data_IF_080208133164
#
_entry.id   IF_080208133164
#
_cell.length_a   1.000
_cell.length_b   1.000
_cell.length_c   1.000
_cell.angle_alpha   90.00
_cell.angle_beta   90.00
_cell.angle_gamma   90.00
#
_symmetry.space_group_name_H-M   'P 1'
#
loop_
_entity.id
_entity.type
_entity.pdbx_description
1 polymer ?
#
# COMPACT_ATOMS: atom_id res chain seq x y z
N UNK A 1 30.27 -13.41 6.69
CA UNK A 1 28.96 -14.34 5.34
C UNK A 1 27.98 -14.19 6.04
N UNK A 2 26.77 -13.88 4.78
CA UNK A 2 25.39 -13.78 5.17
C UNK A 2 25.05 -15.46 5.30
N UNK A 3 24.45 -15.56 6.67
CA UNK A 3 24.15 -16.90 7.00
C UNK A 3 22.92 -17.62 7.03
N UNK A 4 22.10 -16.03 6.23
CA UNK A 4 20.20 -16.46 6.39
C UNK A 4 19.99 -17.23 5.31
N UNK A 5 19.56 -18.56 4.83
CA UNK A 5 19.07 -19.05 4.15
C UNK A 5 17.62 -18.45 3.22
N UNK A 6 16.64 -17.77 4.27
CA UNK A 6 15.52 -17.42 3.67
C UNK A 6 15.71 -16.75 4.26
N UNK A 7 15.18 -15.36 3.78
CA UNK A 7 14.51 -14.19 3.32
C UNK A 7 13.38 -13.39 3.10
N UNK A 8 12.56 -12.58 3.66
CA UNK A 8 11.38 -11.78 3.13
C UNK A 8 11.96 -10.79 2.11
N UNK A 9 11.56 -10.53 0.83
CA UNK A 9 11.56 -9.80 -0.43
C UNK A 9 10.75 -8.40 -0.22
N UNK A 10 11.61 -7.53 0.25
CA UNK A 10 10.50 -6.19 0.22
C UNK A 10 10.47 -5.36 -1.12
N UNK A 11 9.35 -5.02 -1.64
CA UNK A 11 8.85 -4.05 -2.47
C UNK A 11 9.70 -3.41 -3.39
N UNK A 12 10.28 -2.61 -4.27
CA UNK A 12 11.25 -1.81 -4.71
C UNK A 12 10.54 -1.12 -5.33
N UNK A 13 10.93 0.15 -6.07
CA UNK A 13 9.99 1.09 -7.15
C UNK A 13 10.28 0.54 -8.49
N UNK A 14 10.56 -0.16 -9.01
CA UNK A 14 10.34 -1.22 -9.99
C UNK A 14 9.34 -1.69 -10.16
N UNK A 15 9.23 -2.81 -9.13
CA UNK A 15 8.31 -3.92 -8.78
C UNK A 15 6.87 -3.31 -8.52
N UNK A 16 6.45 -1.80 -7.94
CA UNK A 16 5.52 -1.19 -7.47
C UNK A 16 5.01 -1.18 -8.30
N UNK A 17 3.46 -1.56 -8.69
CA UNK A 17 2.79 -1.48 -8.99
C UNK A 17 1.43 -0.20 -8.93
N UNK A 18 1.73 1.03 -9.88
CA UNK A 18 0.96 2.19 -8.91
C UNK A 18 -0.53 2.18 -9.86
N UNK A 19 -1.31 2.17 -9.15
CA UNK A 19 -2.89 1.94 -10.06
C UNK A 19 -3.49 3.47 -9.53
N UNK A 20 -4.04 4.09 -11.01
CA UNK A 20 -5.24 5.26 -10.64
C UNK A 20 -6.35 4.82 -9.99
N UNK A 21 -7.12 5.17 -9.02
CA UNK A 21 -8.20 5.05 -8.70
C UNK A 21 -9.00 6.01 -8.13
N UNK A 22 -10.68 5.72 -8.59
CA UNK A 22 -11.16 6.85 -8.80
C UNK A 22 -12.52 6.65 -7.76
N UNK A 23 -12.38 7.26 -6.63
CA UNK A 23 -13.71 7.46 -5.03
C UNK A 23 -14.77 8.20 -5.68
N UNK A 24 -15.92 7.33 -5.57
CA UNK A 24 -17.26 8.66 -5.03
C UNK A 24 -16.83 8.47 -3.85
N UNK A 25 -17.40 10.13 -3.50
CA UNK A 25 -17.84 10.75 -1.83
C UNK A 25 -19.48 10.56 -1.70
N UNK A 26 -20.53 10.63 -2.61
CA UNK A 26 -21.55 11.07 -2.51
C UNK A 26 -22.02 10.21 -1.60
N UNK A 27 -22.71 11.18 -0.17
CA UNK A 27 -23.44 10.22 0.62
C UNK A 27 -22.52 9.88 2.06
N UNK A 28 -21.00 9.90 1.81
CA UNK A 28 -19.67 9.12 2.71
C UNK A 28 -19.72 10.58 4.16
N UNK A 29 -19.47 10.31 5.17
CA UNK A 29 -19.12 10.53 6.20
C UNK A 29 -16.93 11.27 5.96
N UNK A 30 -17.23 12.43 5.47
CA UNK A 30 -15.62 12.61 5.93
C UNK A 30 -14.31 11.51 6.51
N UNK A 31 -14.99 11.48 7.84
CA UNK A 31 -13.93 10.97 8.43
C UNK A 31 -13.49 9.44 7.91
N UNK A 32 -14.88 9.33 7.84
CA UNK A 32 -14.86 7.40 7.74
C UNK A 32 -14.23 7.05 6.21
N UNK A 33 -14.60 8.22 5.21
CA UNK A 33 -13.72 8.26 3.76
C UNK A 33 -12.48 8.17 3.86
N UNK A 34 -11.85 9.21 4.34
CA UNK A 34 -10.81 9.63 4.18
C UNK A 34 -10.07 8.49 5.39
N UNK A 35 -10.42 8.07 6.03
CA UNK A 35 -9.54 6.36 7.14
C UNK A 35 -9.41 5.89 6.06
N UNK A 36 -10.12 5.40 4.98
CA UNK A 36 -10.42 3.91 4.32
C UNK A 36 -9.72 4.23 3.00
N UNK A 37 -9.70 6.06 2.26
CA UNK A 37 -8.71 6.52 1.27
C UNK A 37 -7.39 6.31 1.73
N UNK A 38 -6.66 7.16 2.88
CA UNK A 38 -5.70 7.05 3.46
C UNK A 38 -4.78 5.55 3.42
N UNK A 39 -5.80 4.36 3.82
CA UNK A 39 -5.33 2.79 4.10
C UNK A 39 -5.12 2.58 2.99
N UNK A 40 -6.36 3.04 2.08
CA UNK A 40 -5.57 2.45 0.33
C UNK A 40 -4.08 2.94 -0.30
N UNK A 41 -3.96 4.39 -0.16
CA UNK A 41 -3.22 5.03 -0.70
C UNK A 41 -1.41 5.03 -0.10
N UNK A 42 -1.61 4.15 1.31
CA UNK A 42 -0.94 3.80 1.66
C UNK A 42 -0.18 2.11 1.30
N UNK A 43 -1.45 1.69 0.29
CA UNK A 43 -1.36 0.39 -0.30
C UNK A 43 -1.05 -0.71 0.63
N UNK A 44 -1.96 -0.71 1.76
CA UNK A 44 -2.26 -1.41 2.96
C UNK A 44 -2.19 -2.59 2.55
N UNK A 45 -3.82 -2.41 1.01
CA UNK A 45 -4.26 -4.00 0.58
C UNK A 45 -3.47 -4.95 -0.04
N UNK A 46 -1.89 -4.20 0.00
CA UNK A 46 -1.29 -5.34 -1.28
C UNK A 46 -0.47 -6.12 -0.42
N UNK A 47 -0.58 -7.36 -0.94
CA UNK A 47 -0.01 -8.21 0.03
C UNK A 47 1.68 -8.26 0.08
N UNK A 48 2.11 -7.59 -1.05
CA UNK A 48 3.51 -7.07 -1.03
C UNK A 48 4.07 -5.95 -0.21
N UNK A 49 3.32 -5.40 0.99
CA UNK A 49 3.26 -4.24 1.31
C UNK A 49 4.29 -3.99 2.40
N UNK A 50 5.20 -2.74 1.79
CA UNK A 50 6.60 -2.65 2.36
C UNK A 50 6.55 -1.33 3.32
N UNK A 51 6.90 -1.15 4.30
CA UNK A 51 6.49 0.17 5.08
C UNK A 51 7.17 1.49 4.71
N UNK A 52 8.41 0.95 4.53
CA UNK A 52 9.71 2.09 4.19
C UNK A 52 10.15 2.44 2.40
N UNK A 53 8.88 1.67 1.32
CA UNK A 53 8.84 2.07 0.08
C UNK A 53 7.29 2.25 -0.24
N UNK A 54 7.34 3.37 -0.76
CA UNK A 54 6.84 4.13 -1.41
C UNK A 54 6.22 4.65 -3.32
#
# INVERSE_FOLDING_TARGET
MDTLSYKTISANKETAHKEWVVVDATDQVVGRLGSKVAKLLRGKYKPDFTPHAD
#
